data_IF_287463441127
#
_entry.id   IF_287463441127
#
_cell.length_a   1.000
_cell.length_b   1.000
_cell.length_c   1.000
_cell.angle_alpha   90.00
_cell.angle_beta   90.00
_cell.angle_gamma   90.00
#
_symmetry.space_group_name_H-M   'P 1'
#
loop_
_entity.id
_entity.type
_entity.pdbx_description
1 polymer ?
#
# COMPACT_ATOMS: atom_id res chain seq x y z
N UNK A 1 27.68 38.27 -5.79
CA UNK A 1 27.89 38.03 -4.61
C UNK A 1 26.65 38.10 -4.04
N UNK A 2 25.50 38.84 -4.53
CA UNK A 2 24.13 39.27 -3.85
C UNK A 2 23.43 37.62 -4.11
N UNK A 3 23.46 36.78 -5.47
CA UNK A 3 22.47 36.05 -5.87
C UNK A 3 22.61 34.87 -5.02
N UNK A 4 24.48 34.81 -4.03
CA UNK A 4 24.21 33.50 -3.03
C UNK A 4 24.18 34.23 -1.66
N UNK A 5 24.03 34.95 -1.40
CA UNK A 5 23.29 35.40 -0.33
C UNK A 5 22.29 35.47 -0.17
N UNK A 6 21.10 35.98 -1.11
CA UNK A 6 19.73 35.36 -1.52
C UNK A 6 19.23 33.75 -1.84
N UNK A 7 20.32 32.87 -2.19
CA UNK A 7 20.02 31.52 -1.99
C UNK A 7 20.31 31.13 -0.73
N UNK A 8 21.51 31.26 0.33
CA UNK A 8 21.66 31.00 1.81
C UNK A 8 20.82 31.01 2.63
N UNK A 9 19.65 32.34 2.50
CA UNK A 9 18.43 32.90 3.27
C UNK A 9 17.61 32.18 2.72
N UNK A 10 17.55 31.76 1.28
CA UNK A 10 16.28 30.78 0.95
C UNK A 10 16.45 29.02 1.59
N UNK A 11 18.07 29.01 1.58
CA UNK A 11 18.32 27.35 2.01
C UNK A 11 17.55 27.50 3.16
N UNK A 12 18.57 28.67 4.32
CA UNK A 12 18.18 28.36 5.80
C UNK A 12 16.74 28.71 5.67
N UNK A 13 15.69 28.82 5.16
CA UNK A 13 14.03 29.26 5.49
C UNK A 13 13.67 27.77 5.04
N UNK A 14 14.24 26.86 4.05
CA UNK A 14 13.89 25.33 3.37
C UNK A 14 13.85 24.82 4.25
N UNK A 15 15.26 24.95 5.44
CA UNK A 15 15.65 23.90 6.78
C UNK A 15 14.83 23.85 7.61
N UNK A 16 14.36 25.18 8.16
CA UNK A 16 13.24 25.32 9.49
C UNK A 16 12.14 24.80 8.99
N UNK A 17 11.65 24.86 7.47
CA UNK A 17 10.29 24.38 7.05
C UNK A 17 10.34 22.98 7.13
N UNK A 18 11.31 21.89 6.76
CA UNK A 18 11.57 20.78 7.25
C UNK A 18 11.85 20.00 8.21
N UNK A 19 12.19 21.38 9.39
CA UNK A 19 12.72 20.87 10.82
C UNK A 19 11.76 19.93 11.06
N UNK A 20 10.51 19.78 11.35
CA UNK A 20 9.81 18.76 11.78
C UNK A 20 10.12 17.13 11.11
N UNK A 21 10.09 17.30 9.41
CA UNK A 21 10.58 16.18 8.93
C UNK A 21 11.46 15.46 9.20
N UNK A 22 12.76 17.00 9.36
CA UNK A 22 13.77 15.96 9.89
C UNK A 22 14.26 15.34 10.95
N UNK A 23 13.13 15.99 12.03
CA UNK A 23 13.51 15.14 13.51
C UNK A 23 12.33 13.95 13.31
N UNK A 24 11.21 13.54 12.80
CA UNK A 24 10.65 12.69 12.31
C UNK A 24 11.43 11.35 11.51
N UNK A 25 12.04 11.79 10.64
CA UNK A 25 12.84 10.84 9.51
C UNK A 25 13.67 10.47 10.36
N UNK A 26 14.34 10.56 11.34
CA UNK A 26 15.34 9.70 12.42
C UNK A 26 14.86 8.15 12.84
N UNK A 27 13.67 8.57 13.35
CA UNK A 27 12.47 7.62 13.79
C UNK A 27 11.46 6.65 12.97
N UNK A 28 11.57 7.45 11.60
CA UNK A 28 10.43 6.37 10.66
C UNK A 28 11.28 5.12 10.42
N UNK A 29 10.69 4.21 10.59
CA UNK A 29 11.27 2.90 9.82
C UNK A 29 11.41 2.61 8.35
N UNK A 30 12.51 2.11 8.40
CA UNK A 30 12.47 2.36 6.80
C UNK A 30 13.64 0.93 6.00
N UNK A 31 12.45 0.43 4.73
CA UNK A 31 13.46 -1.15 4.43
C UNK A 31 14.58 -1.74 4.68
N UNK A 32 15.22 -0.93 4.93
CA UNK A 32 16.39 -0.93 4.89
C UNK A 32 16.90 -1.28 6.33
N UNK A 33 16.38 -0.36 6.86
CA UNK A 33 16.08 -0.72 8.70
C UNK A 33 15.67 -2.02 9.07
N UNK A 34 14.79 -2.14 8.53
CA UNK A 34 14.19 -3.35 9.29
C UNK A 34 14.05 -4.61 8.38
N UNK A 35 15.27 -4.88 7.47
CA UNK A 35 15.66 -5.97 6.40
C UNK A 35 15.41 -6.80 7.39
N UNK A 36 15.99 -7.32 8.30
CA UNK A 36 16.31 -8.47 9.34
C UNK A 36 14.98 -8.90 9.92
N UNK A 37 14.19 -8.05 10.24
CA UNK A 37 12.70 -8.67 10.30
C UNK A 37 11.97 -9.00 9.21
N UNK A 38 11.85 -8.23 8.34
CA UNK A 38 11.48 -8.59 6.85
C UNK A 38 11.83 -9.92 6.22
N UNK A 39 13.04 -10.44 6.40
CA UNK A 39 13.19 -11.57 6.48
C UNK A 39 12.97 -12.82 7.17
N UNK A 40 12.97 -12.73 8.28
CA UNK A 40 12.18 -13.63 9.46
C UNK A 40 10.90 -13.60 9.31
N UNK A 41 9.81 -12.54 8.80
CA UNK A 41 8.58 -12.69 8.35
C UNK A 41 8.41 -13.37 6.83
N UNK A 42 9.55 -12.70 6.11
CA UNK A 42 9.33 -13.87 4.56
C UNK A 42 9.58 -15.36 5.04
N UNK A 43 10.43 -16.08 5.65
CA UNK A 43 10.39 -17.22 6.13
C UNK A 43 9.13 -17.92 6.72
N UNK A 44 8.34 -17.28 7.34
CA UNK A 44 7.29 -17.24 8.25
C UNK A 44 5.94 -17.86 7.09
N UNK A 45 5.43 -16.25 5.89
CA UNK A 45 4.90 -16.59 5.15
C UNK A 45 5.58 -17.92 4.40
N UNK A 46 6.50 -17.94 4.21
CA UNK A 46 7.00 -19.45 3.09
C UNK A 46 6.07 -20.42 3.86
N UNK A 47 7.04 -20.18 4.89
CA UNK A 47 6.13 -21.67 5.82
C UNK A 47 4.73 -21.79 5.49
N UNK A 48 3.89 -20.92 5.84
CA UNK A 48 2.58 -20.94 5.78
C UNK A 48 2.08 -21.42 4.06
N UNK A 49 2.36 -20.91 3.08
CA UNK A 49 2.19 -21.12 1.93
C UNK A 49 3.39 -22.54 1.23
N UNK A 50 3.92 -22.64 1.96
CA UNK A 50 4.90 -24.22 0.99
C UNK A 50 5.25 -23.86 0.29
N UNK A 51 5.95 -22.44 0.17
CA UNK A 51 7.09 -22.00 -0.91
C UNK A 51 8.34 -22.17 -0.73
N UNK A 52 9.06 -22.10 -2.07
CA UNK A 52 10.73 -22.25 -1.91
C UNK A 52 11.35 -20.26 -1.94
N UNK A 53 12.45 -20.70 -1.83
CA UNK A 53 12.91 -19.07 -2.24
C UNK A 53 13.44 -18.51 -3.72
N UNK A 54 12.77 -19.66 -4.33
CA UNK A 54 12.31 -19.74 -6.27
C UNK A 54 10.99 -19.02 -6.22
N UNK A 55 10.35 -19.76 -5.47
CA UNK A 55 8.88 -19.70 -6.06
C UNK A 55 8.71 -18.06 -5.24
N UNK A 56 9.42 -17.84 -4.24
CA UNK A 56 9.60 -16.01 -3.35
C UNK A 56 9.71 -15.23 -4.52
N UNK A 57 11.14 -15.56 -4.98
CA UNK A 57 11.51 -14.63 -6.26
C UNK A 57 10.91 -14.45 -7.63
N UNK A 58 9.73 -15.49 -8.08
CA UNK A 58 8.97 -15.71 -8.75
C UNK A 58 7.92 -14.71 -8.66
N UNK A 59 7.79 -13.86 -9.71
CA UNK A 59 6.59 -12.76 -9.32
C UNK A 59 5.10 -12.92 -9.96
N UNK A 60 5.17 -14.44 -10.87
CA UNK A 60 3.75 -15.02 -11.12
C UNK A 60 3.70 -15.42 -9.51
N UNK A 61 4.51 -16.37 -9.19
CA UNK A 61 4.37 -17.13 -7.90
C UNK A 61 3.39 -16.27 -6.93
N UNK A 62 4.10 -15.03 -6.63
CA UNK A 62 3.21 -13.93 -5.72
C UNK A 62 2.05 -13.59 -6.32
N UNK A 63 1.76 -13.24 -7.75
CA UNK A 63 0.35 -13.02 -7.54
C UNK A 63 -0.77 -14.45 -7.80
N UNK A 64 -0.14 -15.21 -7.79
CA UNK A 64 -0.92 -16.74 -7.86
C UNK A 64 -1.24 -16.40 -6.35
N UNK A 65 -0.12 -16.50 -5.49
CA UNK A 65 -0.84 -17.05 -3.76
C UNK A 65 -1.08 -15.52 -3.12
N UNK A 66 -1.79 -14.58 -3.92
CA UNK A 66 -2.14 -13.82 -3.00
C UNK A 66 -2.87 -13.57 -2.05
N UNK A 67 -2.93 -13.83 -1.05
CA UNK A 67 -3.61 -13.65 0.37
C UNK A 67 -5.06 -12.37 0.09
N UNK A 68 -6.44 -13.17 0.13
CA UNK A 68 -7.83 -12.34 0.27
C UNK A 68 -8.47 -12.85 0.87
N UNK A 69 -8.16 -13.59 1.63
CA UNK A 69 -9.33 -14.39 2.65
C UNK A 69 -8.90 -14.42 4.33
N UNK A 70 -9.84 -14.33 5.16
CA UNK A 70 -9.71 -14.19 6.62
C UNK A 70 -8.41 -15.35 6.95
N UNK A 71 -8.71 -16.51 6.75
CA UNK A 71 -8.32 -17.29 6.75
C UNK A 71 -6.71 -17.56 7.26
N UNK A 72 -5.92 -17.35 6.08
CA UNK A 72 -4.78 -17.32 5.47
C UNK A 72 -4.13 -16.05 6.10
N UNK A 73 -5.02 -14.83 6.32
CA UNK A 73 -4.45 -13.35 6.82
C UNK A 73 -3.93 -13.58 8.38
N UNK A 74 -4.99 -14.11 8.63
CA UNK A 74 -5.06 -14.83 10.61
C UNK A 74 -3.83 -15.40 10.53
N UNK A 75 -3.78 -16.25 9.92
CA UNK A 75 -1.98 -17.57 10.16
C UNK A 75 -0.82 -16.43 10.02
N UNK A 76 -0.82 -14.87 9.14
CA UNK A 76 0.41 -13.90 9.28
C UNK A 76 0.07 -13.04 9.96
N UNK A 77 -0.71 -12.35 10.27
CA UNK A 77 -0.69 -11.41 11.32
C UNK A 77 -1.64 -11.44 12.36
N UNK A 78 -1.16 -11.41 13.80
CA UNK A 78 -2.30 -11.28 15.00
C UNK A 78 -3.34 -10.07 14.77
N UNK A 79 -4.39 -10.63 14.62
CA UNK A 79 -5.60 -9.65 14.64
C UNK A 79 -6.34 -9.93 15.49
N UNK A 80 -6.73 -8.50 16.23
CA UNK A 80 -7.85 -8.20 17.29
C UNK A 80 -8.52 -8.54 17.29
N UNK A 81 -9.74 -8.46 18.41
CA UNK A 81 -11.13 -9.53 18.33
C UNK A 81 -12.04 -8.19 17.55
N UNK A 82 -12.84 -9.14 16.61
CA UNK A 82 -13.31 -8.51 15.84
C UNK A 82 -12.75 -8.33 14.35
N UNK A 83 -11.67 -7.99 13.91
CA UNK A 83 -10.81 -7.20 13.08
C UNK A 83 -11.21 -8.72 11.69
N UNK A 84 -11.33 -9.53 12.21
CA UNK A 84 -11.74 -10.54 11.38
C UNK A 84 -12.90 -10.59 10.42
N UNK A 85 -14.20 -10.46 11.28
CA UNK A 85 -15.01 -9.77 10.93
C UNK A 85 -15.08 -8.61 9.99
N UNK A 86 -14.70 -7.47 10.14
CA UNK A 86 -14.30 -6.35 9.71
C UNK A 86 -14.01 -6.91 8.16
N UNK A 87 -12.90 -7.38 7.91
CA UNK A 87 -12.23 -7.81 6.87
C UNK A 87 -13.08 -8.75 5.91
N UNK A 88 -13.93 -9.56 6.95
CA UNK A 88 -14.92 -10.12 5.80
C UNK A 88 -16.21 -9.50 5.54
N UNK A 89 -16.36 -8.69 6.15
CA UNK A 89 -17.77 -8.06 5.85
C UNK A 89 -17.11 -6.74 4.63
N UNK A 90 -16.21 -5.78 4.77
CA UNK A 90 -15.82 -4.79 3.60
C UNK A 90 -15.37 -6.32 2.78
N UNK A 91 -14.48 -7.24 2.63
CA UNK A 91 -14.41 -8.02 1.69
C UNK A 91 -15.22 -8.57 0.77
N UNK A 92 -16.62 -8.51 0.87
CA UNK A 92 -17.72 -8.70 0.35
C UNK A 92 -18.09 -7.74 -0.94
N UNK A 93 -17.81 -6.49 -0.62
CA UNK A 93 -18.14 -5.01 -0.76
C UNK A 93 -17.06 -4.85 -1.59
N UNK A 94 -15.73 -5.18 -1.26
CA UNK A 94 -14.66 -4.24 -2.10
C UNK A 94 -13.48 -5.60 -2.24
N UNK A 95 -13.03 -5.34 -3.68
CA UNK A 95 -12.21 -6.89 -3.37
C UNK A 95 -10.45 -5.93 -2.77
N UNK A 96 -10.24 -6.96 -2.04
CA UNK A 96 -8.78 -7.16 -1.36
C UNK A 96 -7.43 -8.02 -1.68
N UNK A 97 -6.74 -7.75 -1.84
CA UNK A 97 -5.51 -8.56 -1.82
C UNK A 97 -4.29 -7.87 -1.43
N UNK A 98 -3.43 -9.47 -0.70
CA UNK A 98 -2.11 -8.45 -0.52
C UNK A 98 -1.08 -9.84 -1.20
N UNK A 99 0.17 -9.23 -1.71
CA UNK A 99 1.03 -10.43 -2.19
C UNK A 99 2.15 -11.22 -0.86
N UNK A 100 2.33 -12.04 -0.78
CA UNK A 100 3.09 -12.34 0.32
C UNK A 100 4.14 -11.75 0.63
N UNK A 101 5.02 -11.41 -0.44
CA UNK A 101 6.14 -10.23 -0.26
C UNK A 101 5.63 -8.61 0.86
N UNK A 102 4.43 -8.44 -0.06
CA UNK A 102 3.61 -6.95 0.68
C UNK A 102 3.17 -7.50 2.71
N UNK A 103 2.85 -8.87 2.46
CA UNK A 103 2.23 -9.28 3.86
C UNK A 103 3.33 -9.13 4.78
N UNK A 104 4.76 -9.79 4.15
CA UNK A 104 6.30 -9.90 5.18
C UNK A 104 6.65 -8.16 5.43
N UNK A 105 6.07 -7.54 5.02
CA UNK A 105 6.41 -5.77 5.33
C UNK A 105 5.50 -5.10 6.53
N UNK A 106 4.73 -6.04 6.78
CA UNK A 106 3.63 -6.01 7.73
C UNK A 106 3.94 -6.23 9.05
N UNK A 107 4.09 -5.20 10.41
CA UNK A 107 3.96 -5.79 11.37
C UNK A 107 2.79 -6.42 12.15
N UNK A 108 3.30 -7.96 12.45
CA UNK A 108 2.28 -8.51 13.08
C UNK A 108 0.78 -8.26 13.82
N UNK A 109 1.78 -7.55 14.58
CA UNK A 109 1.20 -7.20 16.33
C UNK A 109 0.63 -5.37 16.16
N UNK A 110 1.12 -5.09 14.98
CA UNK A 110 0.74 -3.35 14.92
C UNK A 110 -0.68 -2.90 13.76
N UNK A 111 -1.51 -3.01 14.36
CA UNK A 111 -2.82 -2.20 13.30
C UNK A 111 -2.64 -0.77 12.74
N UNK A 112 -1.31 0.17 13.56
CA UNK A 112 -1.29 0.76 12.66
C UNK A 112 -0.26 0.90 11.64
N UNK A 113 0.58 -0.52 11.57
CA UNK A 113 1.45 -0.89 10.86
C UNK A 113 1.28 0.29 9.71
N UNK A 114 1.75 0.91 9.15
CA UNK A 114 1.59 2.17 8.00
C UNK A 114 1.23 0.96 6.51
N UNK A 115 1.84 -0.33 6.42
CA UNK A 115 1.81 -0.99 5.39
C UNK A 115 0.27 -1.80 5.46
N UNK A 116 0.00 -2.42 6.56
CA UNK A 116 -1.45 -2.96 7.29
C UNK A 116 -2.57 -2.12 6.81
N UNK A 117 -1.85 -0.65 7.00
CA UNK A 117 -3.51 -0.10 7.01
C UNK A 117 -3.48 0.20 5.40
N UNK A 118 -2.50 0.39 4.50
CA UNK A 118 -2.96 0.54 2.82
C UNK A 118 -3.37 -0.90 2.35
N UNK A 119 -3.58 -1.80 3.14
CA UNK A 119 -3.45 -3.18 2.61
C UNK A 119 -4.93 -4.15 2.91
N UNK A 120 -5.02 -4.13 4.37
CA UNK A 120 -5.92 -4.97 4.91
C UNK A 120 -7.21 -3.47 5.09
N UNK A 121 -8.58 -4.37 5.29
CA UNK A 121 -9.57 -3.95 4.64
C UNK A 121 -10.10 -3.40 6.34
N UNK A 122 -10.77 -2.15 6.12
CA UNK A 122 -11.54 -2.01 7.80
C UNK A 122 -12.71 -0.63 7.31
N UNK A 123 -13.43 -1.13 8.44
CA UNK A 123 -15.14 -0.77 8.69
C UNK A 123 -14.67 0.56 8.13
N UNK A 124 -14.22 1.40 7.89
CA UNK A 124 -14.60 2.90 7.56
C UNK A 124 -14.54 2.90 6.02
N UNK A 125 -14.25 1.74 5.52
CA UNK A 125 -14.66 1.91 4.22
C UNK A 125 -15.87 1.74 3.82
N UNK A 126 -16.57 1.75 4.53
CA UNK A 126 -17.97 0.77 4.42
C UNK A 126 -18.36 2.53 4.28
N UNK A 127 -17.97 3.89 4.59
CA UNK A 127 -18.69 4.92 4.89
C UNK A 127 -18.73 5.21 3.29
N UNK A 128 -20.06 5.13 2.74
CA UNK A 128 -19.95 5.27 1.33
C UNK A 128 -20.55 6.91 1.09
N UNK A 129 -20.29 8.21 2.16
CA UNK A 129 -20.30 9.54 1.81
C UNK A 129 -19.81 9.90 0.61
N UNK A 130 -18.54 9.42 -0.10
CA UNK A 130 -17.90 10.11 -1.25
C UNK A 130 -18.64 10.02 -2.43
N UNK A 131 -18.67 10.43 -3.45
CA UNK A 131 -18.60 10.57 -4.70
C UNK A 131 -17.80 9.77 -5.62
N UNK A 132 -18.83 8.64 -6.33
CA UNK A 132 -18.22 7.54 -7.52
C UNK A 132 -17.79 9.03 -8.75
N UNK A 133 -16.73 8.27 -9.26
CA UNK A 133 -16.18 8.95 -10.34
C UNK A 133 -15.92 10.84 -9.56
N UNK A 134 -15.19 10.80 -8.72
CA UNK A 134 -15.20 12.26 -8.44
C UNK A 134 -14.39 12.84 -9.51
N UNK A 135 -13.40 12.27 -10.03
CA UNK A 135 -12.51 12.81 -11.22
C UNK A 135 -13.34 13.16 -11.90
N UNK A 136 -14.40 12.69 -12.71
CA UNK A 136 -15.16 12.56 -13.52
C UNK A 136 -14.64 12.15 -15.02
N UNK A 137 -13.62 11.43 -14.69
CA UNK A 137 -13.32 10.94 -16.31
C UNK A 137 -13.96 9.99 -16.78
N UNK A 138 -15.23 9.43 -16.63
CA UNK A 138 -16.15 8.69 -17.50
C UNK A 138 -16.78 9.96 -18.67
N UNK A 139 -16.79 11.22 -17.99
CA UNK A 139 -17.38 12.38 -18.83
C UNK A 139 -16.61 12.75 -19.55
N UNK A 140 -15.39 12.46 -19.37
CA UNK A 140 -14.16 12.83 -19.98
C UNK A 140 -13.76 11.77 -21.50
N UNK A 141 -13.70 10.57 -21.07
CA UNK A 141 -13.94 9.17 -22.17
C UNK A 141 -14.59 9.31 -23.16
N UNK A 142 -13.99 9.30 -24.58
CA UNK A 142 -13.97 9.19 -25.37
C UNK A 142 -14.67 8.07 -26.53
N UNK A 143 -13.86 6.89 -25.72
CA UNK A 143 -14.65 5.70 -25.87
C UNK A 143 -13.96 4.63 -24.57
N UNK A 144 -14.19 3.21 -23.84
CA UNK A 144 -14.08 2.85 -22.77
C UNK A 144 -12.77 2.38 -22.54
N UNK A 145 -12.45 2.62 -21.58
CA UNK A 145 -10.91 2.56 -20.91
C UNK A 145 -9.67 3.87 -21.41
N UNK A 146 -10.35 4.36 -22.45
CA UNK A 146 -9.35 6.13 -22.65
C UNK A 146 -9.99 6.98 -21.98
N UNK A 147 -8.98 7.90 -21.05
CA UNK A 147 -9.59 8.83 -20.26
C UNK A 147 -8.53 10.36 -20.82
N UNK A 148 -9.69 11.11 -21.78
CA UNK A 148 -8.92 12.26 -22.21
C UNK A 148 -8.81 13.78 -21.53
N UNK A 149 -8.59 13.95 -20.38
CA UNK A 149 -8.44 15.30 -19.85
C UNK A 149 -8.09 16.73 -20.08
N UNK A 150 -6.98 16.05 -21.21
CA UNK A 150 -6.37 16.93 -22.05
C UNK A 150 -6.00 17.08 -23.38
N UNK A 151 -5.56 17.79 -24.34
CA UNK A 151 -5.95 18.23 -25.86
C UNK A 151 -4.46 17.42 -25.71
N UNK A 152 -3.35 17.09 -25.39
CA UNK A 152 -2.40 16.32 -26.17
C UNK A 152 -1.99 15.04 -25.42
N UNK A 153 -2.55 14.64 -24.18
CA UNK A 153 -2.13 13.13 -23.54
C UNK A 153 -3.77 12.45 -23.25
N UNK A 154 -3.26 11.28 -23.19
CA UNK A 154 -4.25 10.75 -22.94
C UNK A 154 -3.74 9.55 -21.56
N UNK A 155 -4.80 8.66 -21.04
CA UNK A 155 -4.74 7.46 -20.00
C UNK A 155 -5.55 6.46 -20.81
N UNK A 156 -4.70 5.42 -20.58
CA UNK A 156 -5.01 4.30 -21.03
C UNK A 156 -5.34 3.39 -20.32
N UNK A 157 -6.46 2.98 -19.55
CA UNK A 157 -6.12 1.56 -18.76
C UNK A 157 -6.33 0.31 -19.13
N UNK A 158 -5.24 -0.13 -19.38
CA UNK A 158 -4.86 -1.33 -19.93
C UNK A 158 -5.24 -2.77 -18.89
N UNK A 159 -5.23 -2.52 -17.60
CA UNK A 159 -6.00 -3.33 -17.26
C UNK A 159 -6.40 -3.24 -15.45
N UNK A 160 -7.62 -3.70 -15.11
CA UNK A 160 -8.00 -3.54 -14.02
C UNK A 160 -7.41 -4.58 -12.38
N UNK A 161 -6.13 -5.24 -13.00
CA UNK A 161 -5.79 -6.12 -12.15
C UNK A 161 -4.18 -5.77 -11.31
N UNK A 162 -4.45 -5.56 -9.98
CA UNK A 162 -3.11 -4.84 -8.99
C UNK A 162 -2.71 -6.15 -8.61
N UNK A 163 -1.30 -5.82 -8.15
CA UNK A 163 -0.43 -6.97 -7.50
C UNK A 163 -1.24 -6.97 -5.58
N UNK A 164 -1.55 -6.06 -5.29
CA UNK A 164 -1.94 -5.58 -4.30
C UNK A 164 -2.92 -4.48 -4.15
N UNK A 165 -4.19 -4.71 -3.12
CA UNK A 165 -5.62 -3.52 -3.55
C UNK A 165 -5.22 -2.47 -2.82
N UNK A 166 -4.58 -1.83 -3.40
CA UNK A 166 -4.46 -0.56 -2.08
C UNK A 166 -5.88 0.44 -1.48
N UNK A 167 -5.74 0.65 0.15
CA UNK A 167 -6.75 1.08 0.58
C UNK A 167 -6.60 3.14 1.06
#
# INVERSE_FOLDING_TARGET
MEKRKAAQKKAMKLKEIAHDFLQAKKEVPTGIKESGQTEARKKEIMDILNASEDDWNDWHWQLDNRISDVETISKVLNLEPGEEGEIETVGKKFRWATTPYYASLMDPDDRNCPVRMQMIPKNEELDLTGKPDFSGEEMTSPVERVVRWYPDRVIINSTNMCAAYCR
#
